data_IF_479248908436
#
_entry.id   IF_479248908436
#
_cell.length_a   1.000
_cell.length_b   1.000
_cell.length_c   1.000
_cell.angle_alpha   90.00
_cell.angle_beta   90.00
_cell.angle_gamma   90.00
#
_symmetry.space_group_name_H-M   'P 1'
#
loop_
_entity.id
_entity.type
_entity.pdbx_description
1 polymer ?
#
# COMPACT_ATOMS: atom_id res chain seq x y z
N UNK A 1 63.56 -13.84 33.56
CA UNK A 1 61.95 -13.91 33.87
C UNK A 1 61.14 -13.46 32.78
N UNK A 2 60.79 -14.35 32.12
CA UNK A 2 60.12 -13.66 31.04
C UNK A 2 58.62 -13.36 31.48
N UNK A 3 58.01 -12.26 31.29
CA UNK A 3 56.01 -11.97 31.09
C UNK A 3 56.33 -11.83 30.17
N UNK A 4 55.16 -12.58 29.41
CA UNK A 4 54.44 -12.45 28.32
C UNK A 4 53.11 -11.82 28.95
N UNK A 5 52.41 -10.85 28.68
CA UNK A 5 51.22 -10.12 28.61
C UNK A 5 50.37 -10.26 27.69
N UNK A 6 49.01 -11.21 27.11
CA UNK A 6 48.72 -11.46 26.27
C UNK A 6 47.62 -10.37 25.99
N UNK A 7 47.80 -9.88 24.34
CA UNK A 7 46.12 -8.98 24.15
C UNK A 7 45.29 -9.89 23.94
N UNK A 8 43.94 -9.34 24.85
CA UNK A 8 42.66 -10.06 24.48
C UNK A 8 41.93 -8.67 23.37
N UNK A 9 42.31 -8.92 22.43
CA UNK A 9 41.37 -7.55 21.66
C UNK A 9 39.90 -8.51 21.51
N UNK A 10 39.09 -7.86 22.49
CA UNK A 10 37.64 -8.04 22.15
C UNK A 10 37.05 -7.60 20.95
N UNK A 11 37.07 -8.45 20.06
CA UNK A 11 36.07 -7.89 18.85
C UNK A 11 34.48 -7.74 18.98
N UNK A 12 34.14 -6.99 19.40
CA UNK A 12 32.89 -6.37 19.17
C UNK A 12 32.27 -6.61 17.79
N UNK A 13 31.63 -7.97 17.92
CA UNK A 13 30.96 -7.93 16.50
C UNK A 13 29.69 -6.62 16.52
N UNK A 14 29.44 -5.50 16.44
CA UNK A 14 27.87 -4.66 16.21
C UNK A 14 27.62 -5.18 15.14
N UNK A 15 26.61 -6.29 15.44
CA UNK A 15 25.48 -6.54 14.57
C UNK A 15 24.81 -5.16 14.20
N UNK A 16 25.30 -4.71 12.85
CA UNK A 16 24.24 -3.57 12.47
C UNK A 16 23.00 -3.71 12.21
N UNK A 17 21.99 -4.12 13.08
CA UNK A 17 20.25 -3.98 13.09
C UNK A 17 20.50 -2.83 12.93
N UNK A 18 19.71 -3.21 11.01
CA UNK A 18 19.26 -1.82 10.65
C UNK A 18 18.38 -1.01 11.39
N UNK A 19 18.71 0.28 11.95
CA UNK A 19 17.60 0.98 12.71
C UNK A 19 16.12 1.50 11.96
N UNK A 20 15.35 0.86 11.61
CA UNK A 20 14.12 0.99 10.48
C UNK A 20 13.59 2.16 11.79
N UNK A 21 13.61 3.47 10.88
CA UNK A 21 13.26 4.35 11.75
C UNK A 21 11.56 4.48 12.36
N UNK A 22 11.21 4.46 13.31
CA UNK A 22 9.74 4.41 14.30
C UNK A 22 9.44 4.85 13.20
N UNK A 23 8.13 4.17 12.28
CA UNK A 23 6.78 4.90 11.32
C UNK A 23 7.19 4.08 9.96
N UNK A 24 8.47 4.15 9.66
CA UNK A 24 9.01 3.35 8.34
C UNK A 24 8.17 2.08 8.08
N UNK A 25 7.46 1.87 7.16
CA UNK A 25 6.74 1.01 6.72
C UNK A 25 7.94 -0.46 6.47
N UNK A 26 7.65 -1.68 7.13
CA UNK A 26 8.46 -2.50 6.31
C UNK A 26 8.64 -2.86 4.90
N UNK A 27 9.46 -3.30 4.43
CA UNK A 27 9.58 -3.95 3.31
C UNK A 27 9.49 -5.45 2.67
N UNK A 28 8.45 -6.11 1.99
CA UNK A 28 8.46 -7.20 1.84
C UNK A 28 6.94 -7.56 1.32
N UNK A 29 6.08 -8.62 1.93
CA UNK A 29 5.01 -8.75 1.53
C UNK A 29 3.54 -8.73 2.78
N UNK A 30 2.94 -7.33 2.00
CA UNK A 30 1.58 -6.77 2.85
C UNK A 30 0.46 -7.62 2.49
N UNK A 31 -0.17 -7.34 2.71
CA UNK A 31 -1.80 -7.58 2.83
C UNK A 31 -2.32 -6.23 2.72
N UNK A 32 -3.46 -5.77 2.06
CA UNK A 32 -3.52 -4.83 2.10
C UNK A 32 -5.09 -4.98 2.11
N UNK A 33 -6.29 -4.62 2.90
CA UNK A 33 -7.82 -4.69 2.77
C UNK A 33 -8.74 -3.11 2.47
N UNK A 34 -9.47 -3.08 1.93
CA UNK A 34 -10.57 -2.14 1.03
C UNK A 34 -11.96 -2.64 1.49
N UNK A 35 -12.37 -1.68 2.39
CA UNK A 35 -13.75 -1.46 2.37
C UNK A 35 -14.44 -0.77 1.71
N UNK A 36 -15.19 -0.52 1.14
CA UNK A 36 -16.03 0.71 0.35
C UNK A 36 -17.19 0.35 -0.18
N UNK A 37 -18.49 1.00 -0.04
CA UNK A 37 -19.74 0.94 -0.64
C UNK A 37 -19.53 1.13 -1.87
N UNK A 38 -19.18 1.15 -2.81
CA UNK A 38 -18.71 0.73 -4.23
C UNK A 38 -18.65 -0.38 -4.06
N UNK A 39 -18.20 -1.35 -3.49
CA UNK A 39 -18.31 -2.63 -3.30
C UNK A 39 -19.17 -3.46 -2.85
N UNK A 40 -20.72 -2.76 -2.49
CA UNK A 40 -22.20 -3.32 -1.92
C UNK A 40 -22.82 -3.09 -3.09
N UNK A 41 -21.94 -2.37 -4.42
CA UNK A 41 -22.87 -2.42 -5.84
C UNK A 41 -22.12 -3.81 -6.98
N UNK A 42 -20.78 -4.00 -6.14
CA UNK A 42 -20.32 -5.37 -6.65
C UNK A 42 -20.93 -6.45 -6.10
N UNK A 43 -22.22 -7.04 -5.97
CA UNK A 43 -22.86 -8.15 -6.25
C UNK A 43 -23.58 -8.56 -7.39
N UNK A 44 -23.22 -10.00 -7.69
CA UNK A 44 -23.70 -10.20 -9.07
C UNK A 44 -22.99 -10.48 -10.12
N UNK A 45 -21.32 -10.54 -9.92
CA UNK A 45 -20.77 -10.99 -10.85
C UNK A 45 -20.72 -12.18 -11.25
N UNK A 46 -21.18 -13.44 -11.99
CA UNK A 46 -20.55 -15.01 -11.81
C UNK A 46 -19.20 -15.15 -11.80
N UNK A 47 -18.96 -15.99 -11.26
CA UNK A 47 -17.81 -16.50 -11.37
C UNK A 47 -17.29 -16.92 -12.64
N UNK A 48 -18.05 -16.93 -13.95
CA UNK A 48 -17.92 -17.27 -15.49
C UNK A 48 -17.06 -15.68 -15.52
N UNK A 49 -18.09 -14.84 -15.38
CA UNK A 49 -17.46 -13.24 -15.75
C UNK A 49 -16.35 -13.08 -15.40
N UNK A 50 -15.88 -13.44 -13.69
CA UNK A 50 -14.63 -12.91 -12.90
C UNK A 50 -13.35 -13.96 -13.78
N UNK A 51 -14.20 -14.90 -14.12
CA UNK A 51 -12.78 -16.25 -14.69
C UNK A 51 -12.84 -15.08 -16.37
N UNK A 52 -13.87 -14.93 -16.98
CA UNK A 52 -13.40 -14.57 -18.35
C UNK A 52 -12.42 -12.71 -18.13
N UNK A 53 -12.94 -12.55 -17.12
CA UNK A 53 -11.98 -11.29 -16.98
C UNK A 53 -10.46 -11.19 -16.27
N UNK A 54 -10.41 -12.32 -15.77
CA UNK A 54 -9.10 -12.82 -15.38
C UNK A 54 -8.18 -13.40 -16.62
N UNK A 55 -8.64 -13.66 -17.86
CA UNK A 55 -8.66 -14.38 -19.25
C UNK A 55 -8.32 -13.05 -19.85
N UNK A 56 -8.56 -12.17 -19.60
CA UNK A 56 -8.58 -10.72 -20.49
C UNK A 56 -7.28 -10.01 -19.39
N UNK A 57 -7.01 -10.34 -18.88
CA UNK A 57 -5.64 -10.37 -17.87
C UNK A 57 -5.89 -9.13 -16.81
N UNK A 58 -7.22 -8.95 -16.41
CA UNK A 58 -7.78 -8.43 -14.91
C UNK A 58 -7.53 -9.47 -13.85
N UNK A 59 -6.79 -8.87 -12.96
CA UNK A 59 -6.55 -9.37 -11.63
C UNK A 59 -8.26 -9.05 -11.09
N UNK A 60 -8.73 -9.79 -11.32
CA UNK A 60 -9.92 -9.60 -10.37
C UNK A 60 -9.61 -9.71 -8.14
N UNK A 61 -9.55 -8.70 -7.54
CA UNK A 61 -9.09 -8.98 -6.06
C UNK A 61 -10.17 -9.95 -5.32
N UNK A 62 -9.89 -10.66 -4.15
CA UNK A 62 -10.27 -11.73 -3.76
C UNK A 62 -11.41 -10.73 -2.77
N UNK A 63 -12.65 -11.03 -2.66
CA UNK A 63 -13.35 -10.38 -1.66
C UNK A 63 -13.45 -11.24 -0.39
N UNK A 64 -13.06 -10.74 0.63
CA UNK A 64 -13.24 -11.44 2.31
C UNK A 64 -14.09 -10.33 3.03
N UNK A 65 -15.31 -10.96 3.89
CA UNK A 65 -16.27 -10.18 4.60
C UNK A 65 -17.03 -8.83 4.09
N UNK A 66 -16.95 -8.65 2.71
CA UNK A 66 -17.36 -7.29 1.95
C UNK A 66 -16.28 -6.27 1.94
N UNK A 67 -15.00 -6.55 2.40
CA UNK A 67 -13.71 -6.06 1.67
C UNK A 67 -12.89 -6.69 0.89
N UNK A 68 -12.31 -6.04 -0.13
CA UNK A 68 -11.44 -6.68 -1.33
C UNK A 68 -10.19 -6.53 -0.61
N UNK A 69 -9.42 -7.56 -0.79
CA UNK A 69 -8.39 -7.93 -0.16
C UNK A 69 -7.05 -8.60 -1.22
N UNK A 70 -6.07 -7.85 -1.38
CA UNK A 70 -4.88 -8.36 -2.17
C UNK A 70 -3.47 -7.77 -1.20
N UNK A 71 -2.59 -8.88 -1.83
CA UNK A 71 -1.21 -9.11 -1.83
C UNK A 71 -0.75 -8.37 -2.82
N UNK A 72 0.28 -7.40 -1.75
CA UNK A 72 1.03 -6.45 -2.43
C UNK A 72 2.43 -6.19 -1.49
N UNK A 73 3.64 -6.81 -2.74
CA UNK A 73 4.86 -6.20 -2.62
C UNK A 73 5.64 -5.42 -2.50
N UNK A 74 6.09 -5.03 -1.17
CA UNK A 74 6.57 -3.68 -1.26
C UNK A 74 8.03 -3.52 -0.68
N UNK A 75 8.53 -2.54 -1.93
CA UNK A 75 10.14 -2.89 -2.18
C UNK A 75 10.43 -1.49 -0.70
N UNK A 76 12.01 -2.03 -0.81
CA UNK A 76 13.19 -1.18 0.20
C UNK A 76 12.63 0.60 -0.15
N UNK A 77 13.08 0.82 -1.61
CA UNK A 77 12.50 2.17 -2.26
C UNK A 77 11.50 2.58 -1.56
N UNK A 78 10.07 1.69 -2.00
CA UNK A 78 8.65 2.12 -1.95
C UNK A 78 8.31 2.79 0.00
N UNK A 79 9.20 1.52 0.66
CA UNK A 79 8.80 1.68 2.21
C UNK A 79 10.20 3.00 2.37
N UNK A 80 11.01 3.48 1.89
CA UNK A 80 11.61 4.69 2.36
C UNK A 80 10.88 5.71 1.81
N UNK A 81 9.99 5.88 0.66
CA UNK A 81 9.14 6.94 0.70
C UNK A 81 8.49 7.56 2.08
N UNK A 82 7.91 6.21 2.98
CA UNK A 82 7.54 6.43 3.98
C UNK A 82 5.89 7.24 3.90
N UNK A 83 5.26 6.65 2.81
CA UNK A 83 4.05 6.75 2.30
C UNK A 83 3.44 5.66 1.95
N UNK A 84 1.93 5.19 2.13
CA UNK A 84 1.28 4.22 2.19
C UNK A 84 1.59 3.98 0.52
N UNK A 85 1.25 2.60 -0.32
CA UNK A 85 1.33 2.97 -1.25
C UNK A 85 -0.11 3.12 -2.40
N UNK A 86 -0.19 4.78 -2.67
CA UNK A 86 -1.27 5.13 -2.91
C UNK A 86 -1.53 4.54 -4.54
N UNK A 87 -2.04 3.72 -4.91
CA UNK A 87 -2.06 3.71 -6.51
C UNK A 87 -1.92 4.53 -7.48
N UNK A 88 -1.17 5.05 -8.37
CA UNK A 88 -0.99 5.63 -9.30
C UNK A 88 -1.26 5.36 -10.48
N UNK A 89 -2.93 5.10 -10.43
CA UNK A 89 -3.35 4.35 -11.43
C UNK A 89 -3.77 5.12 -12.71
N UNK A 90 -4.22 4.73 -13.85
CA UNK A 90 -4.08 5.05 -14.84
C UNK A 90 -5.13 6.49 -15.27
N UNK A 91 -6.14 6.42 -14.04
CA UNK A 91 -7.19 7.47 -13.87
C UNK A 91 -6.67 8.86 -13.50
N UNK A 92 -5.79 9.06 -13.41
CA UNK A 92 -5.32 10.68 -13.22
C UNK A 92 -5.01 10.88 -12.17
N UNK A 93 -4.89 10.11 -10.88
CA UNK A 93 -4.98 10.51 -9.55
C UNK A 93 -3.77 10.80 -9.34
N UNK A 94 -3.53 11.69 -8.84
CA UNK A 94 -1.97 12.16 -8.23
C UNK A 94 -2.41 12.79 -6.14
N UNK A 95 -1.78 12.11 -5.32
CA UNK A 95 -1.18 12.83 -4.64
C UNK A 95 -1.07 14.37 -3.70
N UNK A 96 -1.65 14.98 -3.37
CA UNK A 96 -1.22 16.27 -2.75
C UNK A 96 -0.66 16.52 -1.41
N UNK A 97 -0.03 17.48 -0.99
CA UNK A 97 0.01 18.02 0.18
C UNK A 97 -0.13 16.94 1.33
N UNK A 98 0.84 15.88 1.33
CA UNK A 98 1.30 14.68 2.44
C UNK A 98 1.64 15.09 3.24
N UNK A 99 1.11 14.76 4.63
CA UNK A 99 1.78 15.88 5.81
C UNK A 99 1.51 14.30 6.66
N UNK A 100 2.40 14.38 7.82
CA UNK A 100 2.85 12.96 8.28
C UNK A 100 2.71 13.74 10.15
N UNK A 101 2.49 13.29 11.12
CA UNK A 101 2.63 13.70 12.34
C UNK A 101 2.52 12.52 13.69
N UNK A 102 4.07 12.14 13.53
CA UNK A 102 4.25 11.05 14.35
C UNK A 102 3.36 9.85 13.55
N UNK A 103 2.92 8.98 14.12
CA UNK A 103 1.63 7.82 14.32
C UNK A 103 1.41 8.51 12.64
N UNK A 104 0.14 9.38 12.87
CA UNK A 104 -0.57 10.22 11.64
C UNK A 104 -0.44 10.43 10.20
N UNK A 105 -0.96 10.49 9.35
CA UNK A 105 -0.81 11.12 7.95
C UNK A 105 -2.12 11.35 7.42
N UNK A 106 -2.15 12.65 6.51
CA UNK A 106 -3.30 13.21 5.57
C UNK A 106 -2.51 13.16 4.18
N UNK A 107 -3.49 12.82 3.20
CA UNK A 107 -2.95 13.41 1.95
C UNK A 107 -4.24 14.30 1.09
N UNK A 108 -4.16 14.95 0.13
CA UNK A 108 -5.18 14.90 -0.80
C UNK A 108 -4.84 14.37 -2.13
N UNK A 109 -6.04 13.66 -2.89
CA UNK A 109 -6.24 13.38 -4.03
C UNK A 109 -6.49 14.12 -5.08
N UNK A 110 -5.89 14.31 -6.05
CA UNK A 110 -6.33 15.48 -7.06
C UNK A 110 -6.66 14.43 -8.42
N UNK A 111 -8.00 14.40 -8.98
CA UNK A 111 -7.75 13.04 -10.22
C UNK A 111 -8.40 14.38 -11.24
N UNK A 112 -7.71 14.37 -12.33
CA UNK A 112 -7.75 15.16 -13.44
C UNK A 112 -7.86 14.01 -15.07
N UNK A 113 -8.18 12.72 -14.88
CA UNK A 113 -8.05 12.23 -15.78
C UNK A 113 -9.49 12.28 -17.02
N UNK A 114 -9.42 11.46 -17.92
CA UNK A 114 -10.66 11.69 -19.18
C UNK A 114 -11.49 10.80 -18.54
N UNK A 115 -10.87 9.73 -17.25
CA UNK A 115 -12.06 9.12 -17.03
C UNK A 115 -12.40 8.99 -15.66
N UNK A 116 -11.89 9.86 -15.03
CA UNK A 116 -11.95 10.32 -13.41
C UNK A 116 -11.78 11.86 -12.95
N UNK A 117 -12.61 12.92 -12.67
CA UNK A 117 -12.17 14.15 -11.77
C UNK A 117 -12.70 14.26 -10.94
N UNK A 118 -12.44 14.99 -10.30
CA UNK A 118 -12.51 15.43 -8.54
C UNK A 118 -11.11 15.09 -7.74
N UNK A 119 -11.67 15.28 -5.95
CA UNK A 119 -10.72 15.87 -5.36
C UNK A 119 -11.53 14.50 -4.17
N UNK A 120 -10.36 14.09 -3.71
CA UNK A 120 -10.41 13.45 -2.36
C UNK A 120 -9.43 13.49 -1.14
N UNK A 121 -10.18 12.76 -0.10
CA UNK A 121 -8.37 13.64 0.67
C UNK A 121 -8.73 11.82 2.18
N UNK A 122 -7.24 11.57 2.09
CA UNK A 122 -6.72 10.75 2.77
C UNK A 122 -6.22 10.55 4.15
N UNK A 123 -6.87 10.22 5.24
CA UNK A 123 -6.25 10.30 6.41
C UNK A 123 -6.21 9.24 7.32
N UNK A 124 -4.91 9.01 7.72
CA UNK A 124 -4.92 7.35 8.39
C UNK A 124 -3.38 7.47 9.58
N UNK A 125 -3.31 6.14 10.09
CA UNK A 125 -2.20 6.28 10.93
C UNK A 125 -1.29 4.68 10.35
N UNK A 126 -0.58 4.67 11.03
CA UNK A 126 0.50 3.75 11.21
C UNK A 126 0.36 2.98 12.69
N UNK A 127 0.41 1.90 12.87
CA UNK A 127 0.78 0.61 14.07
C UNK A 127 2.16 0.15 13.70
N UNK A 128 3.12 0.94 14.32
CA UNK A 128 4.47 0.45 14.07
C UNK A 128 4.99 0.58 13.01
N UNK A 129 5.59 -0.63 12.31
CA UNK A 129 6.53 -0.66 11.10
C UNK A 129 5.27 -1.60 10.11
N UNK A 130 4.67 -2.56 10.48
CA UNK A 130 3.55 -3.61 10.33
C UNK A 130 2.03 -3.59 9.97
N UNK A 131 1.70 -2.01 10.75
CA UNK A 131 0.24 -2.49 10.28
C UNK A 131 0.22 -0.84 10.04
N UNK A 132 -1.66 -0.25 9.09
CA UNK A 132 -1.83 0.82 9.09
C UNK A 132 -3.33 0.86 9.23
N UNK A 133 -4.04 1.46 9.13
CA UNK A 133 -5.38 2.09 8.74
C UNK A 133 -5.79 3.72 8.22
N UNK A 134 -6.47 3.80 7.06
CA UNK A 134 -6.65 4.92 6.39
C UNK A 134 -8.29 4.77 6.35
N UNK A 135 -8.91 6.42 5.85
CA UNK A 135 -10.05 6.44 5.53
C UNK A 135 -10.00 7.46 4.35
N UNK A 136 -10.47 7.21 3.35
CA UNK A 136 -10.31 7.81 2.11
C UNK A 136 -12.14 8.12 1.29
N UNK A 137 -12.02 9.17 1.70
CA UNK A 137 -13.00 10.57 0.78
C UNK A 137 -12.72 10.48 -0.05
N UNK A 138 -13.71 10.55 -1.39
CA UNK A 138 -13.82 11.08 -3.05
C UNK A 138 -14.85 11.49 -3.37
N UNK A 139 -14.89 12.47 -3.86
CA UNK A 139 -15.89 13.97 -4.53
C UNK A 139 -15.77 14.03 -5.93
N UNK A 140 -16.50 13.35 -7.05
CA UNK A 140 -15.88 14.04 -8.20
C UNK A 140 -16.88 13.37 -9.24
N UNK A 141 -16.37 13.28 -10.73
CA UNK A 141 -17.04 12.56 -11.40
C UNK A 141 -16.42 11.07 -12.25
N UNK A 142 -17.38 9.78 -12.77
CA UNK A 142 -16.66 9.40 -13.13
C UNK A 142 -17.20 8.02 -13.89
N UNK A 143 -16.49 8.64 -15.50
CA UNK A 143 -17.08 8.89 -16.78
C UNK A 143 -18.43 9.76 -17.30
N UNK A 144 -18.08 10.76 -16.79
CA UNK A 144 -18.99 11.37 -16.85
C UNK A 144 -20.20 11.53 -16.06
N UNK A 145 -20.33 10.79 -15.02
CA UNK A 145 -21.03 10.01 -13.82
C UNK A 145 -20.87 11.02 -12.69
N UNK A 146 -21.50 11.87 -11.54
CA UNK A 146 -20.92 12.11 -10.01
C UNK A 146 -20.87 10.89 -9.24
N UNK A 147 -19.50 11.03 -8.58
CA UNK A 147 -19.71 10.03 -7.84
C UNK A 147 -18.93 10.35 -6.03
N UNK A 148 -19.43 9.88 -5.02
CA UNK A 148 -19.28 10.32 -4.20
C UNK A 148 -18.56 9.20 -3.69
N UNK A 149 -17.30 8.66 -2.67
CA UNK A 149 -16.85 7.51 -2.63
C UNK A 149 -16.10 7.60 -0.73
N UNK A 150 -17.15 6.39 0.10
CA UNK A 150 -16.16 6.71 1.07
C UNK A 150 -15.72 5.33 1.12
N UNK A 151 -14.04 5.26 1.42
CA UNK A 151 -13.28 3.82 1.86
C UNK A 151 -12.76 3.88 2.74
N UNK A 152 -12.47 2.34 3.72
CA UNK A 152 -11.55 2.70 4.63
C UNK A 152 -10.77 1.50 3.78
N UNK A 153 -9.07 1.48 4.38
CA UNK A 153 -8.47 0.65 4.05
C UNK A 153 -7.85 0.41 5.23
N UNK A 154 -6.87 -0.83 5.14
CA UNK A 154 -6.12 -1.13 5.84
C UNK A 154 -4.69 -2.07 5.19
N UNK A 155 -3.86 -1.86 5.98
CA UNK A 155 -2.62 -2.66 5.57
C UNK A 155 -1.92 -3.36 6.79
N UNK A 156 -1.50 -4.67 6.85
CA UNK A 156 -0.80 -5.55 7.53
C UNK A 156 0.33 -6.05 6.62
N UNK A 157 1.67 -6.01 7.39
CA UNK A 157 2.88 -7.09 7.03
C UNK A 157 2.87 -8.49 7.46
N UNK A 158 3.32 -9.42 6.25
CA UNK A 158 2.80 -10.77 6.31
C UNK A 158 4.53 -11.28 6.16
N UNK A 159 5.40 -10.91 5.41
CA UNK A 159 6.90 -11.69 5.44
C UNK A 159 7.90 -10.75 5.04
N UNK A 160 9.06 -11.01 5.07
CA UNK A 160 9.95 -9.91 4.62
C UNK A 160 9.85 -10.15 3.16
N UNK A 161 9.92 -11.45 2.53
CA UNK A 161 9.80 -12.27 0.91
C UNK A 161 8.68 -11.98 0.56
N UNK A 162 8.19 -11.73 -0.61
CA UNK A 162 7.08 -11.50 -1.28
C UNK A 162 7.23 -12.81 -2.02
N UNK A 163 7.98 -13.87 -2.38
CA UNK A 163 7.86 -14.70 -3.18
C UNK A 163 6.97 -14.91 -4.11
N UNK A 164 5.38 -15.13 -5.05
CA UNK A 164 5.30 -15.04 -6.18
C UNK A 164 4.99 -13.69 -6.79
N UNK A 165 4.31 -13.16 -5.58
CA UNK A 165 4.15 -11.78 -5.50
C UNK A 165 4.38 -10.59 -6.24
N UNK A 166 4.70 -9.94 -7.53
CA UNK A 166 5.28 -8.97 -8.42
C UNK A 166 5.40 -7.61 -7.55
N UNK A 167 6.37 -6.99 -7.32
CA UNK A 167 6.43 -5.15 -6.99
C UNK A 167 5.39 -4.70 -7.55
N UNK A 168 4.93 -3.70 -6.87
CA UNK A 168 3.59 -2.49 -7.40
C UNK A 168 4.42 -1.58 -8.28
N UNK A 169 5.71 -1.58 -8.72
CA UNK A 169 6.59 -0.63 -8.79
C UNK A 169 6.69 -1.20 -10.55
N UNK A 170 6.79 -2.66 -10.50
CA UNK A 170 6.43 -3.03 -12.23
C UNK A 170 5.10 -3.09 -12.63
N UNK A 171 4.23 -3.14 -12.13
CA UNK A 171 2.57 -2.13 -12.30
C UNK A 171 2.73 -0.81 -13.48
N UNK A 172 3.69 -0.42 -13.98
CA UNK A 172 3.63 0.41 -15.10
C UNK A 172 2.60 -0.11 -16.25
N UNK A 173 1.33 0.58 -16.82
CA UNK A 173 1.05 -0.06 -17.96
C UNK A 173 1.90 0.55 -18.75
N UNK A 174 1.78 -1.02 -19.83
CA UNK A 174 2.48 -1.52 -20.83
C UNK A 174 1.91 0.02 -21.91
N UNK A 175 3.28 0.32 -22.28
CA UNK A 175 2.79 1.66 -23.51
C UNK A 175 1.92 1.11 -24.81
#
# INVERSE_FOLDING_TARGET
MRKTAVSILICCAASVQGAWATGQMRPGLWEMSMKSDAFKAIPKMSPQQMEQMRKMGVNVPKMEDGAMVTKVCITKEMAARDQPPIERNEAGCQPRNFQRSGNTYSSDIVCDGAGMKGMGKVNGSFAGDTSFTSVYDFKGTAYGQPVTQHSENSGKWLAADCGSVKPVAEMKPAK
#
